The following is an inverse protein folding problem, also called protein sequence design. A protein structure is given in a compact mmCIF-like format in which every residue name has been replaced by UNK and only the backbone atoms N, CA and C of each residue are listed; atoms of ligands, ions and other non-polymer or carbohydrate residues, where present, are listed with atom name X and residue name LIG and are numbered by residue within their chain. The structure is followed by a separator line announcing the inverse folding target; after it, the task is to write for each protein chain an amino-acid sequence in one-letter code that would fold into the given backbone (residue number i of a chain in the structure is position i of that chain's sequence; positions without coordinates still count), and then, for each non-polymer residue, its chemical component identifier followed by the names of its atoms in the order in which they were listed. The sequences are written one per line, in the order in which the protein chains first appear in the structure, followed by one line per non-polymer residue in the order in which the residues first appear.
data_IF_648986617430
#
_entry.id   IF_648986617430
#
_cell.length_a   1.000
_cell.length_b   1.000
_cell.length_c   1.000
_cell.angle_alpha   90.00
_cell.angle_beta   90.00
_cell.angle_gamma   90.00
#
_symmetry.space_group_name_H-M   'P 1'
#
loop_
_entity.id
_entity.type
_entity.pdbx_description
1 polymer ?
#
# COMPACT_ATOMS: atom_id res chain seq x y z
N UNK A 1 -12.65 -1.53 -2.91
CA UNK A 1 -11.27 -1.87 -3.70
C UNK A 1 -9.96 -2.31 -3.07
N UNK A 2 -9.93 -3.37 -3.21
CA UNK A 2 -7.93 -4.07 -2.43
C UNK A 2 -7.48 -3.92 -4.07
N UNK A 3 -6.32 -3.36 -3.91
CA UNK A 3 -5.46 -3.42 -4.73
C UNK A 3 -3.99 -3.86 -4.78
N UNK A 4 -3.42 -4.53 -5.58
CA UNK A 4 -1.72 -5.44 -5.30
C UNK A 4 -0.97 -4.27 -6.40
N UNK A 5 0.21 -4.22 -5.70
CA UNK A 5 1.31 -4.14 -7.40
C UNK A 5 1.79 -4.53 -8.03
N UNK A 6 1.05 -5.80 -8.29
CA UNK A 6 0.61 -6.92 -9.04
C UNK A 6 -0.14 -7.25 -9.47
N UNK A 7 -0.11 -7.83 -11.46
CA UNK A 7 -0.84 -8.54 -11.87
C UNK A 7 -0.80 -9.63 -11.80
N UNK A 8 -1.42 -10.62 -11.93
CA UNK A 8 -1.42 -12.32 -12.20
C UNK A 8 -0.63 -12.60 -13.59
N UNK A 9 0.58 -12.47 -14.08
CA UNK A 9 0.96 -13.44 -14.64
C UNK A 9 0.10 -14.39 -16.08
N UNK A 10 -0.49 -14.93 -15.26
CA UNK A 10 -1.41 -16.17 -15.48
C UNK A 10 -2.54 -15.19 -16.35
N UNK A 11 -2.94 -14.72 -16.21
CA UNK A 11 -4.09 -13.65 -16.95
C UNK A 11 -3.53 -12.90 -17.94
N UNK A 12 -4.70 -12.60 -19.00
CA UNK A 12 -4.56 -12.22 -20.32
C UNK A 12 -4.13 -10.70 -19.85
N UNK A 13 -3.95 -10.14 -18.88
CA UNK A 13 -3.30 -8.68 -18.63
C UNK A 13 -2.38 -8.89 -18.36
N UNK A 14 -1.90 -10.09 -17.35
CA UNK A 14 -0.70 -10.42 -16.93
C UNK A 14 0.14 -10.40 -18.13
N UNK A 15 0.01 -11.37 -19.05
CA UNK A 15 1.02 -12.10 -20.42
C UNK A 15 0.98 -10.48 -21.24
N UNK A 16 0.05 -9.62 -21.20
CA UNK A 16 0.76 -8.50 -22.33
C UNK A 16 1.63 -7.38 -21.44
N UNK A 17 1.45 -7.43 -19.88
CA UNK A 17 2.41 -7.10 -19.32
C UNK A 17 3.72 -7.05 -19.18
N UNK A 18 3.60 -8.68 -19.57
CA UNK A 18 4.95 -9.25 -19.23
C UNK A 18 5.41 -9.17 -20.63
N UNK A 19 4.68 -8.92 -21.46
CA UNK A 19 5.40 -8.94 -22.86
C UNK A 19 5.89 -7.72 -23.28
N UNK A 20 5.27 -6.87 -22.69
CA UNK A 20 5.97 -5.39 -23.25
C UNK A 20 6.92 -4.91 -21.77
N UNK A 21 7.30 -5.80 -21.28
CA UNK A 21 8.45 -5.62 -19.97
C UNK A 21 8.39 -4.98 -18.51
N UNK A 22 6.96 -4.96 -18.45
CA UNK A 22 6.24 -3.99 -16.96
C UNK A 22 6.35 -4.61 -16.05
N UNK A 23 6.75 -5.73 -15.33
CA UNK A 23 7.64 -6.21 -14.46
C UNK A 23 9.15 -5.80 -13.97
N UNK A 24 9.29 -5.77 -12.80
CA UNK A 24 10.76 -5.84 -12.23
C UNK A 24 11.43 -7.05 -12.59
N UNK A 25 11.92 -7.24 -13.18
CA UNK A 25 13.17 -8.67 -13.58
C UNK A 25 12.74 -9.75 -12.21
N UNK A 26 12.19 -11.10 -12.71
CA UNK A 26 12.04 -12.17 -11.86
C UNK A 26 11.47 -11.82 -10.97
N UNK A 27 10.44 -10.68 -10.87
CA UNK A 27 9.68 -10.66 -9.51
C UNK A 27 8.23 -10.57 -10.30
N UNK A 28 7.05 -10.61 -9.06
CA UNK A 28 5.50 -10.09 -10.04
C UNK A 28 5.04 -8.58 -9.96
N UNK A 29 6.14 -8.03 -9.20
CA UNK A 29 5.90 -6.70 -9.01
C UNK A 29 5.89 -6.21 -10.25
N UNK A 30 4.88 -4.80 -10.36
CA UNK A 30 4.71 -4.17 -11.39
C UNK A 30 6.14 -2.98 -11.42
N UNK A 31 6.48 -2.56 -12.60
CA UNK A 31 7.98 -1.64 -12.54
C UNK A 31 7.51 -0.07 -12.64
N UNK A 32 6.45 0.37 -11.33
CA UNK A 32 6.26 1.25 -11.68
C UNK A 32 7.68 2.56 -11.19
N UNK A 33 8.46 1.87 -11.33
CA UNK A 33 9.53 3.03 -11.88
C UNK A 33 9.42 3.90 -13.42
N UNK A 34 8.58 2.34 -13.97
CA UNK A 34 8.78 3.11 -15.63
C UNK A 34 7.65 3.73 -15.91
N UNK A 35 7.61 4.68 -16.34
CA UNK A 35 6.02 5.21 -17.06
C UNK A 35 5.04 4.75 -17.75
N UNK A 36 5.67 3.87 -18.59
CA UNK A 36 5.02 3.09 -19.24
C UNK A 36 4.15 1.87 -18.97
N UNK A 37 4.70 1.34 -17.86
CA UNK A 37 4.42 0.08 -17.06
C UNK A 37 3.43 1.05 -16.17
N UNK A 38 3.82 2.37 -15.42
CA UNK A 38 2.42 2.76 -14.43
C UNK A 38 1.06 3.13 -15.11
N UNK A 39 1.61 3.58 -15.88
CA UNK A 39 0.54 3.34 -17.44
C UNK A 39 -0.77 2.68 -17.85
N UNK A 40 0.42 1.32 -18.38
CA UNK A 40 -0.25 0.41 -18.44
C UNK A 40 -0.86 -0.32 -17.12
N UNK A 41 -0.74 0.03 -15.91
CA UNK A 41 -1.22 -0.49 -14.73
C UNK A 41 -2.37 0.28 -14.66
N UNK A 42 -2.51 1.54 -14.37
CA UNK A 42 -3.65 2.77 -14.47
C UNK A 42 -5.07 2.29 -15.55
N UNK A 43 -4.20 2.09 -16.75
CA UNK A 43 -5.76 2.06 -17.29
C UNK A 43 -6.16 0.54 -17.62
N UNK A 44 -5.91 -0.75 -17.00
CA UNK A 44 -6.30 -1.90 -16.61
C UNK A 44 -7.87 -1.30 -15.31
N UNK A 45 -7.17 -0.76 -14.73
CA UNK A 45 -8.04 -0.07 -13.65
C UNK A 45 -9.07 0.74 -13.56
N UNK A 46 -8.73 1.63 -14.59
CA UNK A 46 -9.55 2.84 -15.45
C UNK A 46 -10.27 2.46 -16.06
N UNK A 47 -10.41 1.60 -16.80
CA UNK A 47 -11.33 0.87 -17.93
C UNK A 47 -12.11 -0.27 -16.98
N UNK A 48 -11.83 -1.11 -16.15
CA UNK A 48 -12.51 -2.40 -15.61
C UNK A 48 -13.11 -2.02 -13.93
N UNK A 49 -12.30 -1.34 -13.10
CA UNK A 49 -12.90 -0.96 -11.62
C UNK A 49 -13.76 0.86 -11.79
N UNK A 50 -12.81 1.23 -12.31
CA UNK A 50 -13.40 2.82 -12.46
C UNK A 50 -14.81 3.47 -12.76
N UNK A 51 -15.61 2.34 -13.26
CA UNK A 51 -16.65 2.47 -14.48
C UNK A 51 -17.57 2.15 -13.12
N UNK A 52 -17.09 0.88 -11.92
CA UNK A 52 -17.80 0.19 -11.32
C UNK A 52 -18.55 1.22 -10.34
N UNK A 53 -18.13 2.83 -9.97
CA UNK A 53 -18.26 3.59 -8.78
C UNK A 53 -17.24 3.34 -7.74
N UNK A 54 -16.43 2.70 -7.62
CA UNK A 54 -15.29 2.76 -6.77
C UNK A 54 -14.97 4.06 -5.84
N UNK A 55 -15.17 4.67 -4.55
CA UNK A 55 -15.07 5.85 -4.33
C UNK A 55 -13.39 5.81 -4.09
N UNK A 56 -12.99 4.72 -2.58
CA UNK A 56 -12.32 4.65 -2.20
C UNK A 56 -11.10 3.52 -2.57
N UNK A 57 -9.86 3.40 -2.38
CA UNK A 57 -8.78 2.32 -2.80
C UNK A 57 -8.00 2.02 -1.74
N UNK A 58 -7.86 0.67 -1.05
CA UNK A 58 -7.20 0.18 -0.35
C UNK A 58 -5.66 -0.57 -1.37
N UNK A 59 -4.60 0.17 -1.06
CA UNK A 59 -3.48 -0.36 -1.91
C UNK A 59 -2.71 -1.30 -0.88
N UNK A 60 -2.96 -2.74 -0.71
CA UNK A 60 -1.95 -3.88 -0.29
C UNK A 60 -0.98 -4.08 -0.46
N UNK A 61 0.47 -4.23 -0.20
CA UNK A 61 1.32 -5.00 -0.56
C UNK A 61 2.42 -4.42 -1.07
N UNK A 62 2.41 -2.87 -1.04
CA UNK A 62 2.79 -1.59 -1.73
C UNK A 62 4.36 -1.23 -1.22
N UNK A 63 5.00 -2.22 -0.57
CA UNK A 63 6.49 -1.79 -0.12
C UNK A 63 7.68 -1.93 -1.20
N UNK A 64 7.73 -2.60 -2.33
CA UNK A 64 6.83 -4.10 -2.34
C UNK A 64 7.18 -5.25 -1.22
N UNK A 65 5.93 -6.12 -1.16
CA UNK A 65 6.17 -7.06 -0.26
C UNK A 65 7.32 -8.08 0.12
N UNK A 66 8.07 -8.64 0.83
CA UNK A 66 9.01 -9.49 0.72
C UNK A 66 10.22 -9.50 0.02
N UNK A 67 10.18 -8.25 -0.69
CA UNK A 67 11.38 -7.91 -1.23
C UNK A 67 12.23 -6.58 -1.50
N UNK A 68 13.27 -6.61 -1.21
CA UNK A 68 14.27 -5.38 -0.63
C UNK A 68 14.62 -4.83 -2.06
N UNK A 69 14.15 -5.35 -3.20
CA UNK A 69 14.84 -4.88 -4.45
C UNK A 69 16.39 -5.40 -4.72
N UNK A 70 17.15 -6.05 -3.42
CA UNK A 70 18.94 -6.20 -3.90
C UNK A 70 18.91 -6.79 -5.05
N UNK A 71 20.08 -6.64 -5.65
CA UNK A 71 20.54 -7.12 -7.05
C UNK A 71 19.68 -7.08 -8.37
N UNK A 72 18.16 -6.34 -7.61
CA UNK A 72 17.35 -6.09 -9.14
C UNK A 72 17.89 -4.42 -9.95
N UNK A 73 16.99 -4.78 -11.36
CA UNK A 73 17.44 -3.19 -11.94
C UNK A 73 15.60 -2.99 -12.33
N UNK A 74 15.60 -1.94 -11.95
CA UNK A 74 14.27 -1.00 -12.24
C UNK A 74 14.39 -0.18 -13.40
N UNK A 75 13.19 0.40 -14.11
CA UNK A 75 12.90 1.40 -14.61
C UNK A 75 13.53 0.63 -15.80
N UNK A 76 13.34 -0.20 -16.78
CA UNK A 76 14.15 -1.09 -17.83
C UNK A 76 15.51 -1.03 -17.70
N UNK A 77 15.68 -0.83 -16.53
CA UNK A 77 17.77 -1.46 -16.22
C UNK A 77 18.37 -0.13 -15.85
N UNK A 78 17.47 0.88 -15.63
CA UNK A 78 18.83 1.94 -15.55
C UNK A 78 18.85 2.43 -14.45
N UNK A 79 18.11 1.97 -13.66
CA UNK A 79 18.50 1.98 -11.69
C UNK A 79 18.23 0.78 -10.96
N UNK A 80 18.82 0.93 -9.73
CA UNK A 80 19.41 -0.22 -8.88
C UNK A 80 18.11 -0.43 -8.06
N UNK A 81 17.63 -0.92 -7.80
CA UNK A 81 16.43 -1.63 -7.24
C UNK A 81 16.57 -1.19 -5.76
N UNK A 82 17.65 -1.55 -5.26
CA UNK A 82 18.19 -1.50 -3.75
C UNK A 82 17.90 0.04 -3.36
N UNK A 83 18.69 0.97 -4.17
CA UNK A 83 19.04 2.23 -3.86
C UNK A 83 17.70 2.99 -4.02
N UNK A 84 16.69 2.64 -5.25
CA UNK A 84 15.44 3.34 -4.75
C UNK A 84 14.27 2.98 -4.43
N UNK A 85 14.47 1.38 -3.60
CA UNK A 85 12.97 1.05 -3.10
C UNK A 85 12.26 1.20 -2.37
N UNK A 86 12.60 2.65 -1.63
CA UNK A 86 11.96 3.15 -0.18
C UNK A 86 10.98 3.95 -1.19
N UNK A 87 11.24 4.57 -2.68
CA UNK A 87 10.44 5.37 -3.39
C UNK A 87 9.28 4.73 -3.87
N UNK A 88 9.26 3.29 -3.89
CA UNK A 88 8.08 2.18 -4.96
C UNK A 88 6.95 2.83 -3.99
N UNK A 89 6.52 2.78 -2.94
CA UNK A 89 5.42 3.17 -2.68
C UNK A 89 4.94 4.86 -2.67
N UNK A 90 5.66 5.46 -2.86
CA UNK A 90 5.25 6.59 -3.52
C UNK A 90 4.73 6.77 -4.80
N UNK A 91 5.74 5.97 -5.80
CA UNK A 91 5.36 5.74 -7.71
C UNK A 91 3.91 5.19 -7.50
N UNK A 92 3.87 4.29 -6.88
CA UNK A 92 2.44 3.27 -6.59
C UNK A 92 1.38 3.82 -6.28
N UNK A 93 1.12 4.96 -4.85
CA UNK A 93 -0.07 6.04 -4.93
C UNK A 93 -0.05 6.98 -6.12
N UNK A 94 1.32 7.58 -6.11
CA UNK A 94 0.98 8.70 -7.43
C UNK A 94 0.12 8.03 -8.56
N UNK A 95 0.34 7.08 -9.51
CA UNK A 95 -0.44 6.28 -10.19
C UNK A 95 -0.96 6.28 -9.91
N UNK A 96 -2.10 5.80 -8.81
CA UNK A 96 -3.44 5.59 -8.61
C UNK A 96 -3.98 7.06 -8.47
N UNK A 97 -3.40 8.21 -7.88
CA UNK A 97 -3.80 9.28 -6.94
C UNK A 97 -4.04 10.29 -8.46
N UNK A 98 -2.92 10.28 -9.76
CA UNK A 98 -3.25 10.94 -10.85
C UNK A 98 -3.97 10.89 -11.84
N UNK A 99 -4.41 8.92 -11.87
CA UNK A 99 -4.84 8.22 -12.67
C UNK A 99 -6.37 8.82 -11.87
N UNK A 100 -6.68 8.68 -11.05
CA UNK A 100 -8.30 8.99 -10.01
C UNK A 100 -8.93 10.24 -10.60
N UNK A 101 -7.09 11.14 -10.67
CA UNK A 101 -7.97 12.81 -11.27
C UNK A 101 -7.97 12.93 -12.76
N UNK A 102 -7.85 11.92 -13.21
CA UNK A 102 -7.46 12.21 -14.42
C UNK A 102 -9.29 12.06 -15.09
N UNK A 103 -9.66 10.53 -14.14
CA UNK A 103 -10.71 9.52 -14.68
C UNK A 103 -12.16 9.85 -14.27
N UNK A 104 -11.75 10.81 -12.79
CA UNK A 104 -12.66 11.60 -11.99
C UNK A 104 -12.40 12.99 -11.40
N UNK A 105 -12.06 14.21 -12.34
CA UNK A 105 -11.30 15.57 -11.82
C UNK A 105 -12.58 15.79 -10.73
N UNK A 106 -13.62 15.88 -10.67
CA UNK A 106 -14.93 16.36 -9.79
C UNK A 106 -14.51 15.82 -8.61
N UNK A 107 -13.59 14.34 -8.48
CA UNK A 107 -14.12 13.74 -6.79
C UNK A 107 -12.32 13.99 -6.18
N UNK A 108 -12.77 14.47 -5.23
CA UNK A 108 -11.11 13.78 -4.12
C UNK A 108 -10.82 12.28 -3.87
N UNK A 109 -9.44 11.98 -4.35
CA UNK A 109 -9.17 10.81 -4.11
C UNK A 109 -9.10 10.20 -2.65
N UNK A 110 -9.84 9.41 -2.39
CA UNK A 110 -9.23 8.33 -1.21
C UNK A 110 -8.39 7.20 -1.73
N UNK A 111 -7.15 7.18 -0.68
CA UNK A 111 -6.32 6.01 -1.05
C UNK A 111 -5.71 5.31 0.89
N UNK A 112 -6.47 4.47 0.75
CA UNK A 112 -5.38 3.92 2.28
C UNK A 112 -4.56 2.91 1.76
N UNK A 113 -3.06 3.15 2.05
CA UNK A 113 -2.12 2.42 1.40
C UNK A 113 -1.26 2.12 2.70
N UNK A 114 -0.15 0.39 3.07
CA UNK A 114 0.45 0.04 3.67
C UNK A 114 1.64 0.46 3.92
N UNK A 115 2.30 0.97 2.79
CA UNK A 115 3.59 2.07 2.46
C UNK A 115 4.05 3.17 1.86
N UNK A 116 4.27 4.47 2.32
CA UNK A 116 4.73 5.28 1.90
C UNK A 116 6.03 5.51 1.99
N UNK A 117 6.99 7.02 2.03
CA UNK A 117 8.28 7.44 2.06
C UNK A 117 7.41 9.03 2.24
N UNK A 118 8.46 9.97 2.32
CA UNK A 118 8.72 11.21 2.56
C UNK A 118 8.07 12.03 1.56
N UNK A 119 6.90 12.38 1.73
CA UNK A 119 6.03 13.67 0.57
C UNK A 119 5.00 12.78 0.68
N UNK A 120 4.60 11.11 0.92
CA UNK A 120 3.32 10.51 -0.03
C UNK A 120 1.89 11.42 0.48
N UNK A 121 2.28 12.23 1.67
CA UNK A 121 0.78 13.38 1.86
C UNK A 121 0.21 13.92 0.34
N UNK A 122 1.19 14.10 -0.85
CA UNK A 122 0.80 14.80 -1.81
C UNK A 122 -0.33 13.68 -2.34
N UNK A 123 -0.27 12.75 -2.53
CA UNK A 123 -1.30 11.98 -3.18
C UNK A 123 -2.11 11.43 -2.30
N UNK A 124 -2.69 12.35 -1.58
CA UNK A 124 -4.37 12.41 -1.11
C UNK A 124 -4.10 10.53 0.07
N UNK A 125 -3.23 9.90 0.42
CA UNK A 125 -2.90 9.26 1.13
C UNK A 125 -3.20 8.64 2.69
N UNK A 126 -4.11 8.13 3.05
CA UNK A 126 -4.02 7.26 4.49
C UNK A 126 -2.95 6.29 4.32
N UNK A 127 -2.41 6.10 5.68
CA UNK A 127 -1.54 4.95 6.27
C UNK A 127 -1.71 3.97 7.25
N UNK A 128 -1.83 2.94 6.62
CA UNK A 128 -1.72 1.79 8.16
C UNK A 128 -0.36 1.41 8.36
N UNK A 129 -0.47 0.80 10.10
CA UNK A 129 0.66 0.52 9.98
C UNK A 129 1.25 -1.44 9.57
N UNK A 130 0.67 -1.87 8.57
CA UNK A 130 0.38 -2.71 8.12
C UNK A 130 0.18 -4.41 8.92
N UNK A 131 0.47 -5.18 9.09
CA UNK A 131 0.46 -6.75 9.73
C UNK A 131 1.18 -6.63 10.27
N UNK A 132 1.00 -6.64 12.27
CA UNK A 132 1.20 -5.90 12.95
C UNK A 132 0.68 -7.25 14.24
N UNK A 133 1.27 -7.87 14.81
CA UNK A 133 1.19 -8.19 15.93
C UNK A 133 -0.02 -7.66 17.57
N UNK A 134 -0.55 -8.54 18.05
CA UNK A 134 -1.84 -8.10 19.20
C UNK A 134 -0.66 -8.18 20.64
N UNK A 135 0.58 -7.60 21.25
CA UNK A 135 1.02 -7.67 22.26
C UNK A 135 0.86 -6.36 22.83
N UNK A 136 0.98 -5.78 23.98
CA UNK A 136 0.88 -4.86 24.80
C UNK A 136 2.61 -3.87 24.07
N UNK A 137 3.95 -4.59 24.28
CA UNK A 137 4.71 -3.50 23.40
C UNK A 137 4.58 -3.38 22.07
N UNK A 138 3.40 -4.47 20.94
CA UNK A 138 3.70 -3.98 19.70
C UNK A 138 2.11 -2.45 19.69
N UNK A 139 1.30 -2.50 20.98
CA UNK A 139 0.47 -1.27 21.01
C UNK A 139 1.02 -0.08 21.23
N UNK A 140 1.95 0.00 21.96
CA UNK A 140 3.65 0.84 22.45
C UNK A 140 4.00 1.35 21.31
N UNK A 141 4.34 0.95 20.62
CA UNK A 141 5.05 1.48 19.34
C UNK A 141 4.35 1.60 18.62
N UNK A 142 2.49 1.04 18.13
CA UNK A 142 2.39 2.01 17.22
C UNK A 142 1.78 3.17 17.56
N UNK A 143 1.70 3.56 18.95
CA UNK A 143 0.57 4.95 19.55
C UNK A 143 2.15 5.81 19.39
N UNK A 144 3.42 5.24 19.46
CA UNK A 144 4.76 6.40 18.92
C UNK A 144 4.60 6.52 17.90
N UNK A 145 4.31 5.55 16.94
CA UNK A 145 4.51 5.42 15.46
C UNK A 145 3.64 6.25 14.64
N UNK A 146 2.32 6.50 14.79
CA UNK A 146 1.43 7.17 14.89
C UNK A 146 2.10 8.67 15.19
N UNK A 147 2.69 9.13 16.30
CA UNK A 147 2.72 10.34 17.01
C UNK A 147 3.87 11.03 16.10
N UNK A 148 5.11 10.01 15.89
CA UNK A 148 6.21 9.88 14.45
C UNK A 148 5.56 10.26 13.23
N UNK A 149 4.90 9.41 12.80
CA UNK A 149 4.22 9.96 11.26
C UNK A 149 3.56 11.26 11.33
N UNK A 150 2.89 11.70 12.09
CA UNK A 150 2.10 12.82 12.38
C UNK A 150 3.33 14.51 12.59
N UNK A 151 4.32 13.75 13.18
CA UNK A 151 5.39 14.45 13.33
C UNK A 151 5.90 14.81 12.50
N UNK A 152 6.30 13.80 11.08
CA UNK A 152 6.65 14.18 9.57
C UNK A 152 5.58 14.63 8.71
N UNK A 153 4.30 15.15 9.14
CA UNK A 153 3.74 15.37 8.04
C UNK A 153 2.84 14.60 7.34
N UNK A 154 2.88 13.35 8.25
CA UNK A 154 1.59 12.40 7.52
C UNK A 154 0.87 12.30 8.32
N UNK A 155 -0.42 13.02 8.23
CA UNK A 155 -1.56 12.89 9.52
C UNK A 155 -2.51 11.95 9.37
N UNK A 156 -2.79 11.15 8.63
CA UNK A 156 -3.74 10.42 7.91
C UNK A 156 -3.11 9.23 8.12
N UNK A 157 -3.15 8.31 9.70
CA UNK A 157 -2.62 7.22 9.40
C UNK A 157 -3.50 6.44 11.16
N UNK A 158 -3.44 5.12 10.42
CA UNK A 158 -3.51 4.20 11.63
C UNK A 158 -3.12 2.58 11.41
N UNK A 159 -4.01 1.82 12.57
CA UNK A 159 -3.35 0.30 12.41
C UNK A 159 -4.28 -0.28 12.58
N UNK A 160 -4.04 -1.50 12.23
CA UNK A 160 -5.08 -2.55 12.65
C UNK A 160 -5.33 -2.79 13.84
N UNK A 161 -6.37 -2.58 14.64
CA UNK A 161 -6.89 -2.40 16.09
C UNK A 161 -7.19 -4.13 16.63
N UNK A 162 -6.24 -4.44 17.40
CA UNK A 162 -6.29 -5.60 18.04
C UNK A 162 -5.17 -6.77 17.26
N UNK A 163 -4.40 -5.86 16.30
CA UNK A 163 -3.51 -6.76 15.95
C UNK A 163 -3.92 -6.96 14.61
N UNK A 164 -2.97 -7.51 13.71
CA UNK A 164 -3.22 -8.05 12.19
C UNK A 164 -3.32 -10.15 12.93
N UNK A 165 -2.24 -9.99 13.50
CA UNK A 165 -1.61 -11.51 14.15
C UNK A 165 -2.61 -12.11 15.24
N UNK A 166 -3.72 -12.86 15.34
CA UNK A 166 -4.95 -12.51 15.96
C UNK A 166 -4.70 -14.11 16.74
N UNK A 167 -4.74 -14.43 18.24
CA UNK A 167 -5.08 -15.76 18.28
C UNK A 167 -6.26 -16.66 17.94
N UNK A 168 -5.91 -17.98 17.73
CA UNK A 168 -7.22 -18.69 17.45
C UNK A 168 -8.52 -18.66 17.62
N UNK A 169 -8.26 -18.65 19.52
CA UNK A 169 -9.21 -18.58 20.05
C UNK A 169 -9.78 -17.18 20.64
N UNK A 170 -9.41 -16.15 19.74
CA UNK A 170 -9.68 -14.55 20.18
C UNK A 170 -10.74 -14.20 20.85
N UNK A 171 -11.85 -15.13 20.32
CA UNK A 171 -13.33 -14.64 21.14
C UNK A 171 -13.57 -15.27 22.54
N UNK A 172 -12.66 -15.79 23.35
CA UNK A 172 -12.22 -16.88 24.55
C UNK A 172 -11.18 -16.49 24.91
N UNK A 173 -10.29 -15.77 24.50
CA UNK A 173 -8.81 -15.37 25.16
C UNK A 173 -9.35 -14.47 26.01
N UNK A 174 -9.69 -14.13 27.46
CA UNK A 174 -9.56 -13.19 28.04
C UNK A 174 -8.22 -12.01 28.34
N UNK A 175 -6.99 -12.63 28.15
CA UNK A 175 -5.88 -11.62 27.90
C UNK A 175 -5.32 -11.18 26.67
N UNK A 176 -6.35 -12.02 25.36
CA UNK A 176 -6.64 -10.65 24.09
C UNK A 176 -7.69 -9.54 24.21
N UNK A 177 -9.02 -10.27 24.92
CA UNK A 177 -9.78 -9.42 24.84
C UNK A 177 -9.47 -7.73 25.30
N UNK A 178 -8.81 -8.36 26.82
CA UNK A 178 -8.13 -6.70 27.15
C UNK A 178 -7.54 -6.19 26.68
N UNK A 179 -6.19 -6.69 26.02
CA UNK A 179 -5.63 -6.11 24.98
C UNK A 179 -6.43 -5.38 23.73
N UNK A 180 -7.81 -6.58 23.57
CA UNK A 180 -8.21 -5.43 22.53
C UNK A 180 -9.13 -4.32 22.51
N UNK A 181 -9.44 -4.41 24.20
CA UNK A 181 -9.89 -2.94 24.38
C UNK A 181 -9.62 -1.67 24.47
N UNK A 182 -7.85 -2.20 24.51
CA UNK A 182 -7.08 -1.05 24.97
C UNK A 182 -6.47 -0.81 23.55
N UNK A 183 -6.59 -1.83 22.53
CA UNK A 183 -6.27 -1.31 20.89
C UNK A 183 -7.62 -0.28 20.48
N UNK A 184 -8.90 -0.86 21.29
CA UNK A 184 -9.71 -0.26 20.79
C UNK A 184 -10.33 1.41 21.18
N UNK A 185 -9.53 1.37 22.10
CA UNK A 185 -9.69 2.69 23.00
C UNK A 185 -8.57 4.24 22.36
N UNK A 186 -7.60 3.51 21.74
CA UNK A 186 -6.71 4.31 21.12
C UNK A 186 -6.87 4.85 19.90
N UNK A 187 -7.44 3.34 18.76
CA UNK A 187 -7.62 3.62 17.52
C UNK A 187 -9.17 4.68 17.50
N UNK A 188 -9.74 5.00 18.25
CA UNK A 188 -11.25 5.79 18.02
C UNK A 188 -10.62 7.04 17.59
N UNK A 189 -9.60 7.17 17.79
CA UNK A 189 -8.57 8.71 17.70
C UNK A 189 -7.88 8.57 16.80
N UNK A 190 -8.17 7.83 15.43
CA UNK A 190 -7.02 7.75 14.73
C UNK A 190 -7.61 7.49 13.26
#
# INVERSE_FOLDING_TARGET
VSVWSKIDKRSEVGQQMLACGHYIPNTDWIDFFSEDAANAYWSNFSKRLVPLGIDAWWQDATEPENDDLAGRRVNKGKWSGEKVRNVYPMLVNKTVYEGLLTDRPEQRPMILTRSGFAGIQRYGTALWSGDVGNDWETLRRQIAGGLGMQAAGVPWWTYDAGGFFRPGNQYKDKAYIERLLRWVQTSVYL
#
